data_IF_309158295327
#
_entry.id   IF_309158295327
#
_cell.length_a   1.000
_cell.length_b   1.000
_cell.length_c   1.000
_cell.angle_alpha   90.00
_cell.angle_beta   90.00
_cell.angle_gamma   90.00
#
_symmetry.space_group_name_H-M   'P 1'
#
loop_
_entity.id
_entity.type
_entity.pdbx_description
1 polymer ?
#
# COMPACT_ATOMS: atom_id res chain seq x y z
N UNK A 1 50.71 -9.62 -19.92
CA UNK A 1 50.42 -8.42 -19.65
C UNK A 1 50.33 -8.74 -18.16
N UNK A 2 51.24 -8.34 -16.86
CA UNK A 2 50.55 -8.08 -15.77
C UNK A 2 50.06 -6.73 -15.67
N UNK A 3 48.73 -6.70 -15.13
CA UNK A 3 48.01 -5.61 -14.33
C UNK A 3 48.45 -4.86 -13.50
N UNK A 4 49.25 -3.50 -13.43
CA UNK A 4 49.53 -3.23 -11.87
C UNK A 4 47.95 -2.86 -10.64
N UNK A 5 48.43 -3.35 -9.43
CA UNK A 5 47.72 -3.75 -8.47
C UNK A 5 46.59 -1.84 -8.68
N UNK A 6 47.37 -1.26 -8.52
CA UNK A 6 47.08 -0.06 -8.64
C UNK A 6 45.92 0.89 -10.10
N UNK A 7 46.03 -0.07 -11.58
CA UNK A 7 45.31 0.01 -12.24
C UNK A 7 44.29 -0.95 -12.26
N UNK A 8 43.96 -2.15 -11.35
CA UNK A 8 42.83 -2.77 -10.79
C UNK A 8 42.03 -2.24 -9.88
N UNK A 9 42.68 -1.12 -8.89
CA UNK A 9 41.91 -0.21 -7.87
C UNK A 9 41.25 0.66 -8.76
N UNK A 10 41.80 1.42 -9.89
CA UNK A 10 41.50 2.90 -10.17
C UNK A 10 40.26 2.54 -10.70
N UNK A 11 39.91 1.19 -11.69
CA UNK A 11 39.22 0.76 -12.77
C UNK A 11 37.98 0.31 -12.02
N UNK A 12 38.38 -0.33 -11.08
CA UNK A 12 37.22 -0.99 -10.04
C UNK A 12 36.29 0.58 -8.83
N UNK A 13 37.15 1.15 -9.05
CA UNK A 13 36.44 2.55 -8.07
C UNK A 13 35.56 3.65 -9.03
N UNK A 14 36.30 3.63 -10.16
CA UNK A 14 35.55 4.38 -11.15
C UNK A 14 34.14 3.79 -11.70
N UNK A 15 34.66 1.98 -11.91
CA UNK A 15 33.40 1.50 -12.59
C UNK A 15 32.09 1.41 -11.27
N UNK A 16 32.22 1.54 -9.69
CA UNK A 16 31.86 1.79 -8.98
C UNK A 16 30.85 2.34 -8.88
N UNK A 17 31.68 4.31 -8.95
CA UNK A 17 31.18 5.56 -9.06
C UNK A 17 30.08 5.27 -9.92
N UNK A 18 30.83 4.94 -11.02
CA UNK A 18 29.97 5.05 -12.58
C UNK A 18 28.05 4.25 -12.44
N UNK A 19 28.27 3.48 -12.43
CA UNK A 19 27.09 2.33 -11.70
C UNK A 19 26.67 2.74 -10.87
N UNK A 20 26.92 3.04 -9.60
CA UNK A 20 26.21 3.69 -8.51
C UNK A 20 25.74 4.88 -8.65
N UNK A 21 26.17 5.84 -9.73
CA UNK A 21 25.34 7.23 -10.14
C UNK A 21 24.29 7.24 -11.06
N UNK A 22 24.22 5.96 -11.95
CA UNK A 22 23.86 5.65 -12.75
C UNK A 22 22.21 5.12 -12.11
N UNK A 23 22.51 4.19 -11.36
CA UNK A 23 21.53 3.74 -10.77
C UNK A 23 20.79 4.56 -9.73
N UNK A 24 21.55 5.68 -8.85
CA UNK A 24 20.99 6.55 -7.81
C UNK A 24 19.99 7.65 -9.06
N UNK A 25 20.81 8.08 -10.28
CA UNK A 25 19.55 8.85 -11.09
C UNK A 25 18.71 8.08 -11.48
N UNK A 26 18.44 7.00 -11.45
CA UNK A 26 17.49 5.66 -12.25
C UNK A 26 16.20 5.91 -11.62
N UNK A 27 16.42 5.62 -9.90
CA UNK A 27 15.94 5.52 -9.05
C UNK A 27 15.04 6.58 -8.26
N UNK A 28 16.09 7.72 -8.86
CA UNK A 28 15.63 9.44 -8.60
C UNK A 28 14.59 10.00 -9.91
N UNK A 29 14.63 9.71 -10.95
CA UNK A 29 13.95 9.68 -11.76
C UNK A 29 12.12 8.84 -12.04
N UNK A 30 12.70 7.62 -11.55
CA UNK A 30 11.12 6.49 -11.43
C UNK A 30 10.50 6.56 -10.18
N UNK A 31 10.98 6.84 -9.25
CA UNK A 31 10.46 7.00 -7.81
C UNK A 31 9.22 7.81 -7.50
N UNK A 32 8.72 8.99 -8.18
CA UNK A 32 7.85 9.38 -8.28
C UNK A 32 6.71 8.90 -8.74
N UNK A 33 7.09 8.26 -9.71
CA UNK A 33 6.17 7.52 -11.26
C UNK A 33 5.80 6.43 -10.28
N UNK A 34 6.57 5.48 -9.53
CA UNK A 34 6.26 4.35 -8.81
C UNK A 34 5.54 4.47 -7.33
N UNK A 35 5.89 5.65 -6.89
CA UNK A 35 4.78 6.14 -5.58
C UNK A 35 3.11 6.43 -6.70
N UNK A 36 2.88 6.92 -7.44
CA UNK A 36 1.99 7.16 -8.07
C UNK A 36 1.28 5.47 -8.44
N UNK A 37 2.08 5.09 -9.32
CA UNK A 37 1.40 3.10 -9.37
C UNK A 37 1.19 2.42 -8.69
N UNK A 38 1.69 2.60 -7.14
CA UNK A 38 1.58 1.75 -6.19
C UNK A 38 0.58 2.30 -5.05
N UNK A 39 0.23 3.82 -5.07
CA UNK A 39 -1.02 4.15 -4.97
C UNK A 39 -2.20 4.16 -5.79
N UNK A 40 -2.27 3.91 -7.19
CA UNK A 40 -3.03 3.53 -7.92
C UNK A 40 -3.82 2.09 -7.47
N UNK A 41 -2.41 0.80 -7.30
CA UNK A 41 -2.34 -0.36 -7.39
C UNK A 41 -3.57 -0.92 -5.80
N UNK A 42 -2.86 -0.18 -5.31
CA UNK A 42 -3.71 -0.28 -3.77
C UNK A 42 -4.96 -0.07 -4.16
N UNK A 43 -5.51 1.04 -4.33
CA UNK A 43 -6.93 1.42 -4.34
C UNK A 43 -7.52 0.62 -5.70
N UNK A 44 -7.03 0.43 -6.66
CA UNK A 44 -7.73 -0.92 -7.58
C UNK A 44 -7.70 -2.14 -6.29
N UNK A 45 -6.97 -2.64 -5.55
CA UNK A 45 -7.01 -3.87 -4.99
C UNK A 45 -8.03 -3.89 -4.10
N UNK A 46 -8.05 -2.61 -2.93
CA UNK A 46 -9.40 -2.24 -2.14
C UNK A 46 -11.00 -2.22 -3.00
N UNK A 47 -10.74 -1.71 -4.20
CA UNK A 47 -12.10 -1.58 -4.93
C UNK A 47 -12.65 -3.05 -5.31
N UNK A 48 -11.36 -3.48 -5.99
CA UNK A 48 -11.46 -4.93 -6.31
C UNK A 48 -12.28 -5.86 -5.20
N UNK A 49 -12.36 -5.80 -3.80
CA UNK A 49 -12.46 -6.43 -3.04
C UNK A 49 -14.02 -6.08 -2.98
N UNK A 50 -15.08 -5.57 -3.62
CA UNK A 50 -16.47 -5.63 -3.44
C UNK A 50 -16.76 -5.01 -5.18
N UNK A 51 -16.15 -4.84 -6.27
CA UNK A 51 -16.75 -4.94 -7.19
C UNK A 51 -15.51 -5.39 -8.22
N UNK A 52 -16.49 -5.74 -9.61
CA UNK A 52 -15.67 -6.16 -10.83
C UNK A 52 -14.84 -4.85 -11.36
N UNK A 53 -13.14 -4.38 -11.16
CA UNK A 53 -12.72 -3.26 -11.67
C UNK A 53 -12.25 -3.50 -12.78
N UNK A 54 -12.06 -4.83 -13.29
CA UNK A 54 -11.26 -5.48 -14.67
C UNK A 54 -10.88 -4.29 -16.38
N UNK A 55 -12.69 -3.91 -16.40
CA UNK A 55 -12.59 -2.87 -17.19
C UNK A 55 -12.62 -1.63 -17.43
N UNK A 56 -12.04 -1.17 -15.99
CA UNK A 56 -11.95 0.15 -15.74
C UNK A 56 -10.48 1.00 -16.39
N UNK A 57 -10.24 2.11 -16.26
CA UNK A 57 -9.04 2.87 -16.59
C UNK A 57 -8.38 2.91 -15.08
N UNK A 58 -6.92 3.26 -15.30
CA UNK A 58 -6.81 4.00 -14.12
C UNK A 58 -7.27 5.27 -13.07
N UNK A 59 -7.51 6.07 -14.17
CA UNK A 59 -8.50 7.63 -13.83
C UNK A 59 -9.35 7.14 -13.58
N UNK A 60 -10.84 6.23 -14.11
CA UNK A 60 -12.06 5.86 -13.36
C UNK A 60 -11.77 5.34 -12.03
N UNK A 61 -11.05 4.63 -12.26
CA UNK A 61 -11.09 4.24 -10.65
C UNK A 61 -10.10 4.91 -9.56
N UNK A 62 -9.59 5.72 -9.66
CA UNK A 62 -9.17 6.89 -8.90
C UNK A 62 -10.51 7.51 -8.70
N UNK A 63 -11.48 7.88 -9.99
CA UNK A 63 -12.44 9.15 -9.19
C UNK A 63 -13.47 8.27 -8.64
N UNK A 64 -13.76 7.06 -8.62
CA UNK A 64 -14.56 6.05 -8.30
C UNK A 64 -14.52 5.53 -6.88
N UNK A 65 -12.60 6.12 -6.36
CA UNK A 65 -12.51 5.66 -5.28
C UNK A 65 -12.63 6.80 -4.35
N UNK A 66 -12.26 7.81 -4.79
CA UNK A 66 -12.74 9.21 -4.54
C UNK A 66 -13.94 9.88 -4.10
N UNK A 67 -15.13 8.89 -4.91
CA UNK A 67 -16.60 9.22 -4.72
C UNK A 67 -17.36 8.29 -3.76
N UNK A 68 -16.91 6.61 -3.54
CA UNK A 68 -17.53 6.19 -2.89
C UNK A 68 -17.27 5.31 -1.88
N UNK A 69 -15.48 5.53 -1.56
CA UNK A 69 -14.84 5.42 -0.49
C UNK A 69 -14.48 6.32 0.73
N UNK A 70 -15.11 5.81 1.65
CA UNK A 70 -13.95 6.63 3.18
C UNK A 70 -13.02 5.85 3.90
N UNK A 71 -12.18 6.34 4.46
CA UNK A 71 -11.33 5.67 5.05
C UNK A 71 -10.94 5.88 6.66
N UNK A 72 -10.76 5.07 7.38
CA UNK A 72 -10.77 5.80 9.00
C UNK A 72 -9.24 4.39 9.45
N UNK A 73 -8.61 5.20 10.47
CA UNK A 73 -7.81 3.90 10.93
C UNK A 73 -8.18 4.10 12.32
N UNK A 74 -8.17 2.46 12.90
CA UNK A 74 -8.62 2.70 14.44
C UNK A 74 -7.65 2.07 15.45
N UNK A 75 -7.24 2.20 16.75
CA UNK A 75 -7.15 1.26 17.44
C UNK A 75 -7.67 0.18 17.78
N UNK A 76 -6.97 -0.67 18.81
CA UNK A 76 -7.48 -1.72 19.39
C UNK A 76 -8.66 -1.39 19.94
N UNK A 77 -9.29 -0.43 20.37
CA UNK A 77 -10.29 -0.36 21.23
C UNK A 77 -11.17 0.17 20.41
N UNK A 78 -10.84 0.62 19.12
CA UNK A 78 -12.27 1.29 18.28
C UNK A 78 -12.22 2.41 17.91
N UNK A 79 -11.42 3.45 18.59
CA UNK A 79 -11.35 5.02 18.88
C UNK A 79 -10.60 5.08 17.12
N UNK A 80 -10.67 6.05 16.54
CA UNK A 80 -10.04 7.13 15.49
C UNK A 80 -8.50 7.61 16.01
N UNK A 81 -7.58 6.99 15.13
CA UNK A 81 -6.04 7.57 15.36
C UNK A 81 -5.83 8.47 14.76
N UNK A 82 -5.81 9.65 15.43
CA UNK A 82 -4.66 10.87 15.10
C UNK A 82 -3.57 10.80 14.77
N UNK A 83 -2.86 11.37 14.10
CA UNK A 83 -1.60 11.63 14.02
C UNK A 83 -1.32 12.99 15.08
N UNK A 84 0.17 13.20 16.06
CA UNK A 84 0.54 13.73 16.69
C UNK A 84 0.76 14.79 16.54
N UNK A 85 0.32 15.11 15.24
CA UNK A 85 -0.19 16.77 15.12
C UNK A 85 -1.69 17.09 14.93
N UNK A 86 -2.29 16.04 15.23
CA UNK A 86 -3.84 16.55 15.10
C UNK A 86 -4.37 16.25 13.56
N UNK A 87 -3.75 16.01 12.70
CA UNK A 87 -4.30 14.68 11.08
C UNK A 87 -4.75 14.05 11.19
N UNK A 88 -5.58 13.75 10.52
CA UNK A 88 -5.97 12.29 10.59
C UNK A 88 -4.52 11.05 9.76
N UNK A 89 -4.94 10.08 10.35
CA UNK A 89 -4.10 9.13 9.55
C UNK A 89 -4.22 8.75 8.39
N UNK A 90 -3.76 8.64 6.94
CA UNK A 90 -4.33 7.98 5.69
C UNK A 90 -3.97 6.86 5.77
N UNK A 91 -5.14 5.96 5.75
CA UNK A 91 -5.37 4.42 5.60
C UNK A 91 -4.71 4.03 4.87
N UNK A 92 -4.90 4.87 3.58
CA UNK A 92 -3.76 3.99 2.36
C UNK A 92 -2.26 3.90 2.55
N UNK A 93 -1.48 4.86 3.70
CA UNK A 93 -0.29 4.84 3.71
C UNK A 93 0.23 3.71 5.08
N UNK A 94 -0.84 3.21 5.58
CA UNK A 94 -0.75 2.43 7.21
C UNK A 94 0.02 1.03 6.12
N UNK A 95 1.26 0.47 6.36
CA UNK A 95 1.89 -0.06 5.84
C UNK A 95 1.95 -1.54 6.74
N UNK A 96 1.20 -1.95 6.14
CA UNK A 96 0.28 -3.55 6.78
C UNK A 96 1.41 -4.54 7.23
N UNK A 97 2.86 -4.69 7.21
CA UNK A 97 3.10 -5.92 7.33
C UNK A 97 4.36 -5.13 8.28
N UNK A 98 4.90 -3.67 8.32
CA UNK A 98 5.55 -3.18 9.52
C UNK A 98 4.16 -2.95 10.62
N UNK A 99 3.16 -2.64 10.55
CA UNK A 99 2.40 -2.53 11.52
C UNK A 99 1.86 -4.16 12.19
N UNK A 100 2.16 -5.44 11.68
CA UNK A 100 2.14 -6.32 12.22
C UNK A 100 3.26 -7.02 12.99
N UNK A 101 4.19 -6.22 13.02
CA UNK A 101 5.30 -6.44 14.22
C UNK A 101 5.50 -5.89 14.99
N UNK A 102 4.71 -4.69 14.88
CA UNK A 102 3.80 -3.74 15.94
C UNK A 102 3.36 -4.67 17.22
N UNK A 103 3.36 -3.94 18.62
CA UNK A 103 2.17 -4.72 19.77
C UNK A 103 1.12 -4.55 19.14
N UNK A 104 0.43 -5.13 19.88
CA UNK A 104 -1.25 -5.14 19.78
C UNK A 104 -1.75 -4.02 20.19
N UNK A 105 -1.26 -3.30 21.17
CA UNK A 105 -1.83 -1.90 21.52
C UNK A 105 -1.20 -0.50 20.92
N UNK A 106 -0.43 -0.84 20.13
CA UNK A 106 0.21 0.24 19.03
C UNK A 106 0.00 -0.11 17.73
N UNK A 107 -0.92 -1.09 17.29
CA UNK A 107 -1.31 -1.09 16.29
C UNK A 107 -2.31 -0.40 15.88
N UNK A 108 -2.14 -0.07 14.30
CA UNK A 108 -3.20 0.59 13.57
C UNK A 108 -3.75 -0.36 12.51
N UNK A 109 -5.30 -0.14 12.74
CA UNK A 109 -6.39 -0.93 12.07
C UNK A 109 -6.74 0.18 10.80
N UNK A 110 -6.45 0.33 9.80
CA UNK A 110 -6.84 0.64 8.54
C UNK A 110 -8.58 0.35 8.46
N UNK A 111 -9.47 0.64 8.19
CA UNK A 111 -10.75 0.22 7.70
C UNK A 111 -10.95 0.98 6.52
N UNK A 112 -11.65 0.47 5.53
CA UNK A 112 -11.86 1.41 4.45
C UNK A 112 -13.71 0.89 4.25
N UNK A 113 -14.34 2.32 4.12
CA UNK A 113 -16.11 1.55 3.98
C UNK A 113 -16.11 2.46 2.26
N UNK A 114 -17.33 1.26 1.72
CA UNK A 114 -17.84 1.80 0.59
C UNK A 114 -19.25 2.01 0.76
N UNK A 115 -19.48 2.87 0.12
CA UNK A 115 -20.59 3.56 -0.01
C UNK A 115 -21.56 3.47 -1.67
N UNK A 116 -22.12 2.97 -1.98
CA UNK A 116 -23.17 3.23 -3.39
C UNK A 116 -23.63 4.42 -3.83
N UNK A 117 -24.51 4.66 -2.78
CA UNK A 117 -24.76 6.18 -2.52
C UNK A 117 -24.51 7.32 -2.25
N UNK A 118 -23.24 6.93 -1.38
CA UNK A 118 -22.98 8.12 -0.51
C UNK A 118 -23.53 8.54 0.96
N UNK A 119 -24.85 7.90 0.90
CA UNK A 119 -25.21 7.93 2.51
C UNK A 119 -25.14 7.03 3.47
N UNK A 120 -24.96 5.58 2.74
CA UNK A 120 -24.73 4.10 4.00
C UNK A 120 -23.35 3.63 3.54
N UNK A 121 -23.06 3.16 4.35
CA UNK A 121 -21.88 2.33 3.96
C UNK A 121 -22.76 0.73 4.17
N UNK A 122 -22.33 0.28 2.43
CA UNK A 122 -22.86 -0.99 2.22
C UNK A 122 -21.49 -2.34 2.57
N UNK A 123 -20.53 -1.62 2.61
CA UNK A 123 -19.11 -2.94 2.76
C UNK A 123 -17.96 -2.14 3.46
N UNK A 124 -17.53 -2.95 4.50
CA UNK A 124 -16.72 -3.00 5.19
C UNK A 124 -15.24 -3.25 4.46
N UNK A 125 -14.01 -2.68 4.59
CA UNK A 125 -12.81 -3.30 3.91
C UNK A 125 -11.94 -3.46 5.04
N UNK A 126 -11.63 -4.44 5.13
CA UNK A 126 -10.66 -4.81 5.68
C UNK A 126 -8.80 -5.25 5.36
N UNK A 127 -7.53 -4.74 5.62
CA UNK A 127 -6.71 -5.61 5.08
C UNK A 127 -5.92 -7.01 5.94
N UNK A 128 -5.64 -7.94 4.87
CA UNK A 128 -5.22 -9.16 6.17
C UNK A 128 -4.10 -9.29 5.54
N UNK A 129 -3.13 -9.70 6.60
CA UNK A 129 -1.73 -9.89 6.23
C UNK A 129 -1.36 -11.08 7.60
N UNK A 130 -0.87 -12.02 6.60
CA UNK A 130 0.10 -13.34 7.26
C UNK A 130 1.29 -14.01 6.40
N UNK A 131 1.58 -15.07 7.38
CA UNK A 131 2.32 -16.00 6.79
C UNK A 131 1.80 -16.94 5.98
N UNK A 132 2.38 -17.34 4.56
CA UNK A 132 2.04 -18.34 3.53
C UNK A 132 2.72 -19.57 3.61
N UNK A 133 2.62 -20.46 2.86
CA UNK A 133 3.45 -21.49 3.00
C UNK A 133 5.25 -21.12 2.53
N UNK A 134 5.26 -19.91 1.66
CA UNK A 134 5.82 -19.80 0.75
C UNK A 134 6.55 -18.50 1.09
N UNK A 135 5.71 -17.43 1.09
CA UNK A 135 6.01 -15.89 1.38
C UNK A 135 4.70 -15.83 2.03
N UNK A 136 4.65 -14.25 2.38
CA UNK A 136 3.45 -13.32 3.11
C UNK A 136 2.78 -13.61 1.88
N UNK A 137 1.24 -13.34 2.85
CA UNK A 137 -0.01 -13.30 2.37
C UNK A 137 -0.42 -11.97 2.06
N UNK A 138 -0.87 -11.40 1.49
CA UNK A 138 -1.39 -10.01 1.78
C UNK A 138 -2.68 -9.73 0.76
N UNK A 139 -4.13 -9.34 1.24
CA UNK A 139 -5.08 -9.08 0.73
C UNK A 139 -6.47 -7.94 1.05
N UNK A 140 -7.18 -8.05 0.82
CA UNK A 140 -8.18 -7.38 1.51
C UNK A 140 -9.58 -8.28 1.30
N UNK A 141 -10.33 -8.00 2.79
CA UNK A 141 -11.51 -8.67 3.13
C UNK A 141 -13.07 -7.98 3.05
N UNK A 142 -13.86 -7.94 2.13
CA UNK A 142 -15.04 -7.23 2.42
C UNK A 142 -16.05 -7.91 3.39
N UNK A 143 -16.75 -7.17 4.30
CA UNK A 143 -17.64 -7.49 5.21
C UNK A 143 -19.06 -6.30 4.30
N UNK A 144 -20.00 -7.51 4.45
CA UNK A 144 -21.45 -6.44 4.05
C UNK A 144 -21.73 -5.90 5.54
N UNK A 145 -23.03 -4.57 5.57
CA UNK A 145 -23.46 -4.32 6.63
C UNK A 145 -23.82 -4.88 7.85
N UNK A 146 -24.00 -6.40 7.83
CA UNK A 146 -24.40 -7.41 8.42
C UNK A 146 -23.05 -8.03 8.97
N UNK A 147 -22.10 -7.91 8.77
CA UNK A 147 -20.55 -8.23 9.01
C UNK A 147 -20.36 -9.74 8.64
N UNK A 148 -21.48 -10.21 7.58
CA UNK A 148 -21.04 -11.11 6.34
C UNK A 148 -19.84 -11.23 5.45
N UNK A 149 -18.88 -12.27 5.68
CA UNK A 149 -18.14 -12.13 4.41
C UNK A 149 -18.91 -11.77 3.11
N UNK A 150 -18.60 -11.30 2.43
CA UNK A 150 -18.51 -10.89 0.95
C UNK A 150 -18.18 -11.40 -0.32
N UNK A 151 -16.66 -10.65 0.26
CA UNK A 151 -15.77 -11.27 -1.09
C UNK A 151 -14.18 -10.81 -0.44
N UNK A 152 -13.37 -11.91 -0.93
CA UNK A 152 -11.72 -11.82 -0.59
C UNK A 152 -11.05 -11.66 -1.86
N UNK A 153 -10.07 -10.68 -1.88
CA UNK A 153 -9.36 -10.11 -2.80
C UNK A 153 -7.89 -10.39 -2.19
N UNK A 154 -6.82 -11.72 -2.75
CA UNK A 154 -5.71 -12.01 -2.31
C UNK A 154 -4.70 -11.32 -3.32
#
# INVERSE_FOLDING_TARGET
>A
MQQSNTYIIIFTLLMTIFFGTLLSFTRMQLGPIQKVQVEIDTKKKILGAVMDISSLSPDEILSLYSKKMTSMVLDISGNEVSSSDGEKVIAEEVNIQKNYKVNKDDRKYPVFMFSEDGNSVDYYIFPMFGNGLWDWISGFVALDKDLNLSLIHI
#
